data_IF_496610075717
#
_entry.id   IF_496610075717
#
_cell.length_a   1.000
_cell.length_b   1.000
_cell.length_c   1.000
_cell.angle_alpha   90.00
_cell.angle_beta   90.00
_cell.angle_gamma   90.00
#
_symmetry.space_group_name_H-M   'P 1'
#
loop_
_entity.id
_entity.type
_entity.pdbx_description
1 polymer ?
#
# COMPACT_ATOMS: atom_id res chain seq x y z
N UNK A 1 -26.80 -24.23 10.56
CA UNK A 1 -26.11 -23.65 9.23
C UNK A 1 -24.48 -24.22 9.02
N UNK A 2 -23.74 -23.80 10.15
CA UNK A 2 -22.47 -24.12 9.94
C UNK A 2 -21.90 -25.25 9.98
N UNK A 3 -23.00 -26.23 10.46
CA UNK A 3 -22.53 -27.69 10.36
C UNK A 3 -22.87 -27.58 8.67
N UNK A 4 -23.48 -27.43 7.74
CA UNK A 4 -24.17 -27.48 6.16
C UNK A 4 -23.00 -26.94 5.59
N UNK A 5 -22.33 -25.55 6.32
CA UNK A 5 -21.69 -24.80 5.22
C UNK A 5 -19.95 -25.82 5.45
N UNK A 6 -19.52 -26.79 6.12
CA UNK A 6 -18.68 -27.50 6.79
C UNK A 6 -18.74 -28.22 5.79
N UNK A 7 -19.63 -29.18 5.59
CA UNK A 7 -20.01 -30.35 4.70
C UNK A 7 -19.79 -30.05 3.17
N UNK A 8 -20.12 -28.88 2.82
CA UNK A 8 -20.33 -28.27 1.25
C UNK A 8 -18.62 -27.72 1.07
N UNK A 9 -17.86 -27.07 1.91
CA UNK A 9 -16.56 -26.84 2.25
C UNK A 9 -15.89 -28.34 1.62
N UNK A 10 -15.85 -29.28 2.57
CA UNK A 10 -15.33 -30.56 2.31
C UNK A 10 -15.50 -31.15 1.15
N UNK A 11 -16.68 -31.14 0.78
CA UNK A 11 -17.19 -31.58 -0.69
C UNK A 11 -16.67 -30.77 -1.99
N UNK A 12 -16.93 -29.51 -1.53
CA UNK A 12 -16.17 -28.90 -2.59
C UNK A 12 -14.62 -28.51 -2.83
N UNK A 13 -13.59 -29.11 -1.78
CA UNK A 13 -12.48 -29.67 -2.08
C UNK A 13 -12.22 -30.65 -2.65
N UNK A 14 -12.79 -31.62 -1.94
CA UNK A 14 -12.80 -33.18 -2.59
C UNK A 14 -12.78 -33.42 -4.06
N UNK A 15 -13.94 -32.18 -4.52
CA UNK A 15 -14.78 -32.41 -6.18
C UNK A 15 -13.92 -32.15 -7.28
N UNK A 16 -13.65 -30.39 -6.35
CA UNK A 16 -12.87 -29.00 -7.70
C UNK A 16 -12.06 -28.46 -6.87
N UNK A 17 -10.64 -29.34 -6.02
CA UNK A 17 -9.78 -28.42 -5.27
C UNK A 17 -9.02 -27.00 -5.98
N UNK A 18 -9.16 -26.76 -7.52
CA UNK A 18 -8.80 -26.01 -8.03
C UNK A 18 -9.46 -24.64 -8.09
N UNK A 19 -10.56 -24.51 -8.07
CA UNK A 19 -11.64 -23.63 -7.71
C UNK A 19 -11.76 -23.22 -6.18
N UNK A 20 -11.64 -23.59 -5.70
CA UNK A 20 -12.02 -23.68 -3.94
C UNK A 20 -10.23 -22.74 -3.36
N UNK A 21 -9.11 -23.07 -4.00
CA UNK A 21 -8.15 -22.93 -3.65
C UNK A 21 -7.73 -21.49 -4.42
N UNK A 22 -8.37 -21.07 -5.57
CA UNK A 22 -8.54 -19.57 -5.92
C UNK A 22 -9.34 -18.68 -5.55
N UNK A 23 -10.27 -19.22 -5.01
CA UNK A 23 -11.50 -18.35 -3.62
C UNK A 23 -10.72 -17.82 -2.71
N UNK A 24 -9.66 -18.95 -2.24
CA UNK A 24 -9.14 -18.88 -0.63
C UNK A 24 -8.20 -17.52 -1.23
N UNK A 25 -6.99 -17.58 -2.06
CA UNK A 25 -5.71 -16.96 -2.24
C UNK A 25 -6.92 -15.57 -3.12
N UNK A 26 -7.45 -15.52 -3.44
CA UNK A 26 -8.12 -14.14 -4.14
C UNK A 26 -8.67 -13.37 -3.03
N UNK A 27 -9.20 -13.98 -2.16
CA UNK A 27 -10.09 -13.56 -0.66
C UNK A 27 -8.81 -13.04 0.15
N UNK A 28 -7.66 -14.02 0.71
CA UNK A 28 -7.14 -13.78 1.05
C UNK A 28 -5.99 -12.24 0.89
N UNK A 29 -5.77 -12.08 -0.39
CA UNK A 29 -5.39 -11.12 -0.81
C UNK A 29 -5.45 -10.20 -0.75
N UNK A 30 -7.27 -9.81 -0.98
CA UNK A 30 -8.06 -8.46 -0.48
C UNK A 30 -8.06 -8.24 0.64
N UNK A 31 -8.44 -9.32 1.37
CA UNK A 31 -8.34 -8.98 2.65
C UNK A 31 -6.69 -8.42 3.53
N UNK A 32 -5.82 -9.07 3.04
CA UNK A 32 -4.19 -8.72 3.51
C UNK A 32 -4.05 -7.67 3.15
N UNK A 33 -4.19 -7.10 1.57
CA UNK A 33 -3.60 -5.94 1.19
C UNK A 33 -3.91 -4.52 2.93
N UNK A 34 -5.28 -4.23 2.71
CA UNK A 34 -5.88 -3.14 3.37
C UNK A 34 -5.04 -3.30 5.16
N UNK A 35 -5.03 -5.01 5.86
CA UNK A 35 -4.41 -4.99 6.86
C UNK A 35 -2.93 -4.78 7.51
N UNK A 36 -2.47 -4.71 6.10
CA UNK A 36 -1.10 -4.57 6.33
C UNK A 36 -0.52 -3.64 6.41
N UNK A 37 0.10 -3.01 7.52
CA UNK A 37 1.00 -1.94 7.51
C UNK A 37 1.82 -1.77 6.15
N UNK A 38 2.94 -2.63 6.00
CA UNK A 38 3.83 -2.62 4.95
C UNK A 38 3.18 -1.94 3.46
N UNK A 39 1.67 -2.21 3.10
CA UNK A 39 1.17 -1.33 1.84
C UNK A 39 1.24 -0.51 2.00
N UNK A 40 1.78 0.82 3.37
CA UNK A 40 1.74 2.26 2.76
C UNK A 40 3.04 2.28 2.60
N UNK A 41 4.43 0.81 3.07
CA UNK A 41 5.66 1.67 2.83
C UNK A 41 5.80 1.52 1.13
N UNK A 42 5.40 -0.11 0.47
CA UNK A 42 5.40 0.03 -0.74
C UNK A 42 4.88 1.31 -1.97
N UNK A 43 3.96 2.10 -1.10
CA UNK A 43 3.60 3.17 -1.79
C UNK A 43 4.20 4.46 -1.62
N UNK A 44 5.08 4.65 -0.50
CA UNK A 44 5.62 5.45 -0.44
C UNK A 44 6.93 5.33 -0.90
N UNK A 45 7.17 4.16 -1.15
CA UNK A 45 8.70 3.73 -1.87
C UNK A 45 8.16 4.15 -3.75
N UNK A 46 7.12 4.23 -3.86
CA UNK A 46 6.81 4.32 -5.20
C UNK A 46 7.01 5.62 -5.77
N UNK A 47 6.31 6.60 -4.71
CA UNK A 47 6.13 8.20 -4.64
C UNK A 47 7.72 8.80 -4.50
N UNK A 48 8.65 8.03 -3.46
CA UNK A 48 9.93 8.72 -3.22
C UNK A 48 10.79 8.56 -4.39
N UNK A 49 10.62 7.72 -5.47
CA UNK A 49 11.33 7.29 -6.90
C UNK A 49 10.55 8.15 -7.99
N UNK A 50 11.99 9.07 -7.95
CA UNK A 50 11.50 10.26 -8.93
C UNK A 50 11.86 9.89 -10.62
N UNK A 51 10.38 9.50 -11.53
CA UNK A 51 10.58 9.06 -12.81
C UNK A 51 10.68 10.41 -13.91
N UNK A 52 9.87 11.89 -13.22
CA UNK A 52 10.28 12.83 -13.98
C UNK A 52 11.40 13.60 -13.42
N UNK A 53 12.07 14.88 -14.20
CA UNK A 53 13.16 15.48 -13.46
C UNK A 53 12.06 16.31 -12.95
N UNK A 54 12.59 16.90 -11.69
CA UNK A 54 11.80 17.82 -10.58
C UNK A 54 12.55 19.11 -11.29
N UNK A 55 11.52 19.86 -11.41
CA UNK A 55 11.23 21.15 -12.08
C UNK A 55 11.59 22.16 -10.34
N UNK A 56 12.48 22.94 -10.88
CA UNK A 56 12.68 23.99 -10.05
C UNK A 56 11.74 25.57 -9.61
N UNK A 57 10.50 25.34 -8.76
CA UNK A 57 10.00 26.41 -8.43
C UNK A 57 10.75 27.44 -7.63
N UNK A 58 10.35 28.60 -8.94
CA UNK A 58 10.73 29.97 -8.41
C UNK A 58 10.47 30.37 -6.89
N UNK A 59 10.97 30.95 -6.00
CA UNK A 59 11.22 31.47 -4.79
C UNK A 59 10.12 32.79 -4.52
N UNK A 60 9.23 32.55 -3.89
CA UNK A 60 8.70 34.38 -4.08
C UNK A 60 8.39 34.63 -2.71
N UNK A 61 9.23 34.08 -1.73
CA UNK A 61 10.03 34.25 -0.22
C UNK A 61 8.78 33.94 0.88
N UNK A 62 8.09 32.88 0.57
CA UNK A 62 7.31 32.67 1.35
C UNK A 62 7.09 30.54 1.50
N UNK A 63 7.83 30.27 0.83
CA UNK A 63 8.40 29.05 0.87
C UNK A 63 9.22 28.40 2.06
N UNK A 64 8.73 28.03 3.15
CA UNK A 64 9.10 27.34 4.42
C UNK A 64 9.74 26.07 4.38
N UNK A 65 8.62 25.54 3.33
CA UNK A 65 8.98 23.84 3.70
C UNK A 65 9.66 23.43 3.13
N UNK A 66 10.44 24.46 2.29
CA UNK A 66 11.16 23.86 0.98
C UNK A 66 13.16 24.11 1.15
N UNK A 67 13.91 23.04 0.97
CA UNK A 67 15.17 23.43 1.01
C UNK A 67 15.33 23.86 -0.48
N UNK A 68 16.24 24.82 -0.14
CA UNK A 68 16.71 25.87 -1.60
C UNK A 68 18.09 25.21 -2.05
N UNK A 69 18.37 23.28 -1.77
CA UNK A 69 19.38 22.70 -2.17
C UNK A 69 19.32 21.39 -1.65
N UNK A 70 19.55 20.46 -2.69
CA UNK A 70 19.41 19.21 -2.24
C UNK A 70 20.35 18.50 -0.56
N UNK A 71 21.52 19.36 -0.18
CA UNK A 71 21.98 19.34 0.81
C UNK A 71 21.90 20.75 1.97
N UNK A 72 20.56 21.49 1.72
CA UNK A 72 19.91 22.17 2.66
C UNK A 72 19.31 21.42 3.77
N UNK A 73 19.09 21.77 5.05
CA UNK A 73 18.59 21.11 5.94
C UNK A 73 17.35 21.81 5.93
N UNK A 74 16.41 20.95 5.62
CA UNK A 74 14.52 21.12 5.58
C UNK A 74 13.79 21.57 7.11
N UNK A 75 13.28 22.77 7.41
CA UNK A 75 12.92 22.94 8.83
C UNK A 75 12.11 21.69 9.52
N UNK A 76 12.19 21.06 10.76
CA UNK A 76 10.88 19.65 10.47
C UNK A 76 9.84 20.41 11.23
N UNK A 77 8.70 19.67 10.67
CA UNK A 77 6.88 20.35 10.51
C UNK A 77 6.19 20.61 11.71
N UNK A 78 6.77 20.46 13.03
CA UNK A 78 6.61 21.21 14.43
C UNK A 78 7.08 21.96 15.26
N UNK A 79 7.90 22.40 14.33
CA UNK A 79 8.23 23.99 14.46
C UNK A 79 7.41 24.91 14.28
N UNK A 80 6.25 25.32 15.25
CA UNK A 80 5.13 25.82 15.31
C UNK A 80 4.03 26.39 16.23
#
# INVERSE_FOLDING_TARGET
MVVRLGTFLKNAWAKEPVWVVSFIIGSLTVILTPLSPYTKYSIMISEATPYNYPVPIRDDGNMQTRAATSRAPRAPAWSG
#
